data_IF_135093066954
#
_entry.id   IF_135093066954
#
_cell.length_a   1.000
_cell.length_b   1.000
_cell.length_c   1.000
_cell.angle_alpha   90.00
_cell.angle_beta   90.00
_cell.angle_gamma   90.00
#
_symmetry.space_group_name_H-M   'P 1'
#
loop_
_entity.id
_entity.type
_entity.pdbx_description
1 polymer ?
#
# COMPACT_ATOMS: atom_id res chain seq x y z
N UNK A 1 31.85 7.41 13.02
CA UNK A 1 31.48 6.76 11.94
C UNK A 1 31.24 7.25 10.57
N UNK A 2 31.55 6.96 9.30
CA UNK A 2 31.23 7.45 8.55
C UNK A 2 29.72 7.46 7.41
N UNK A 3 29.05 8.48 7.43
CA UNK A 3 27.29 8.92 7.33
C UNK A 3 27.09 8.33 6.18
N UNK A 4 26.97 6.61 5.88
CA UNK A 4 26.69 6.42 4.40
C UNK A 4 25.28 5.54 4.82
N UNK A 5 24.24 5.36 4.67
CA UNK A 5 23.07 4.60 4.83
C UNK A 5 22.70 3.70 3.23
N UNK A 6 23.08 3.76 2.56
CA UNK A 6 23.41 3.20 1.21
C UNK A 6 24.70 2.07 0.54
N UNK A 7 24.34 1.24 0.21
CA UNK A 7 25.41 0.14 -0.47
C UNK A 7 24.59 0.27 -1.70
N UNK A 8 25.20 0.79 -2.92
CA UNK A 8 25.29 0.47 -4.49
C UNK A 8 26.81 0.18 -5.18
N UNK A 9 26.02 -0.92 -6.08
CA UNK A 9 27.69 -1.89 -5.70
C UNK A 9 28.45 -0.90 -7.19
N UNK A 10 28.02 -0.10 -8.09
CA UNK A 10 28.48 0.73 -8.42
C UNK A 10 29.20 2.04 -8.20
N UNK A 11 28.60 2.57 -7.58
CA UNK A 11 28.94 4.10 -6.94
C UNK A 11 28.79 4.17 -5.40
N UNK A 12 29.58 3.47 -4.88
CA UNK A 12 29.74 3.76 -2.88
C UNK A 12 30.20 5.04 -2.72
N UNK A 13 29.96 6.25 -2.58
CA UNK A 13 30.56 7.31 -1.82
C UNK A 13 31.99 6.91 -0.85
N UNK A 14 31.38 5.61 -0.29
CA UNK A 14 32.29 5.13 0.28
C UNK A 14 33.61 5.05 -0.38
N UNK A 15 33.51 3.85 -1.46
CA UNK A 15 34.45 3.75 -2.20
C UNK A 15 35.17 4.78 -3.05
N UNK A 16 34.50 5.70 -3.02
CA UNK A 16 34.76 7.08 -3.50
C UNK A 16 35.87 7.73 -2.79
N UNK A 17 35.53 7.39 -1.63
CA UNK A 17 36.31 8.23 -0.46
C UNK A 17 37.73 7.22 0.01
N UNK A 18 37.20 6.20 0.00
CA UNK A 18 37.88 5.20 -0.20
C UNK A 18 39.39 5.37 -0.81
N UNK A 19 38.94 5.09 -1.63
CA UNK A 19 39.83 5.83 -3.07
C UNK A 19 40.27 6.79 -3.12
N UNK A 20 40.10 7.89 -2.83
CA UNK A 20 40.72 9.21 -2.37
C UNK A 20 41.76 9.17 -1.14
N UNK A 21 41.36 8.88 -0.09
CA UNK A 21 42.04 8.61 1.44
C UNK A 21 43.12 6.90 1.02
N UNK A 22 43.06 6.55 0.15
CA UNK A 22 44.26 5.73 -0.49
C UNK A 22 45.46 5.93 -0.44
N UNK A 23 44.73 7.58 -1.50
CA UNK A 23 46.23 8.34 -2.40
C UNK A 23 46.82 8.86 -1.22
N UNK A 24 48.25 8.42 -0.91
CA UNK A 24 49.72 9.59 0.02
C UNK A 24 49.31 10.89 0.16
N UNK A 25 48.91 11.65 -0.95
CA UNK A 25 48.95 13.37 -0.86
C UNK A 25 47.22 13.42 0.13
N UNK A 26 46.18 12.68 -0.20
CA UNK A 26 44.77 13.39 0.73
C UNK A 26 45.19 13.14 2.26
N UNK A 27 46.05 11.83 2.26
CA UNK A 27 46.65 11.67 4.21
C UNK A 27 47.33 12.65 4.66
N UNK A 28 48.54 12.76 4.00
CA UNK A 28 49.01 14.33 4.06
C UNK A 28 48.72 15.54 4.43
N UNK A 29 47.68 15.85 3.36
CA UNK A 29 46.16 16.56 3.26
C UNK A 29 45.24 17.01 4.87
N UNK A 30 45.10 15.99 5.19
CA UNK A 30 44.19 15.41 6.43
C UNK A 30 45.09 15.93 7.75
N UNK A 31 46.11 14.97 7.60
CA UNK A 31 47.06 14.65 9.17
C UNK A 31 48.38 15.54 9.13
N UNK A 32 48.99 16.08 7.83
CA UNK A 32 50.48 17.40 8.08
C UNK A 32 49.59 18.28 8.72
N UNK A 33 50.07 19.60 9.00
CA UNK A 33 49.94 20.87 9.33
C UNK A 33 50.38 21.31 8.28
N UNK A 34 49.83 21.48 6.86
CA UNK A 34 50.61 22.25 5.78
C UNK A 34 49.98 24.04 5.76
N UNK A 35 51.17 24.79 5.54
CA UNK A 35 50.26 26.24 5.51
C UNK A 35 50.06 26.30 4.55
N UNK A 36 48.13 27.33 4.62
CA UNK A 36 47.74 27.16 2.98
C UNK A 36 46.54 26.38 2.97
N UNK A 37 46.89 24.96 3.13
CA UNK A 37 45.93 24.42 3.15
C UNK A 37 44.05 24.03 4.38
N UNK A 38 43.69 23.66 4.20
CA UNK A 38 42.15 23.80 5.00
C UNK A 38 42.68 22.68 6.09
N UNK A 39 42.38 22.68 7.59
CA UNK A 39 43.25 22.13 8.54
C UNK A 39 41.80 20.93 8.42
N UNK A 40 42.59 19.68 8.88
CA UNK A 40 41.79 18.36 8.68
C UNK A 40 40.65 18.14 9.46
N UNK A 41 40.42 18.93 10.81
CA UNK A 41 38.98 19.10 10.85
C UNK A 41 38.33 19.56 10.45
N UNK A 42 38.29 21.13 10.05
CA UNK A 42 36.92 21.70 9.23
C UNK A 42 37.11 20.89 7.41
N UNK A 43 37.50 20.13 7.19
CA UNK A 43 37.59 19.30 6.22
C UNK A 43 36.92 18.09 6.17
N UNK A 44 36.78 17.63 7.61
CA UNK A 44 36.15 15.94 7.83
C UNK A 44 34.65 17.15 8.10
N UNK A 45 33.89 18.55 8.47
CA UNK A 45 32.51 18.95 8.43
C UNK A 45 32.38 19.27 6.82
N UNK A 46 33.55 19.26 6.21
CA UNK A 46 33.04 19.74 4.84
C UNK A 46 32.54 18.16 4.16
N UNK A 47 33.15 17.06 4.57
CA UNK A 47 33.18 16.01 3.92
C UNK A 47 32.05 15.26 4.18
N UNK A 48 31.57 15.80 5.73
CA UNK A 48 30.18 15.07 6.31
C UNK A 48 29.18 15.66 5.72
N UNK A 49 28.88 16.90 5.69
CA UNK A 49 27.64 18.20 5.00
C UNK A 49 27.64 17.20 3.76
N UNK A 50 28.77 17.00 2.45
CA UNK A 50 28.58 16.63 1.70
C UNK A 50 28.02 15.54 1.19
N UNK A 51 28.38 14.40 2.38
CA UNK A 51 27.96 13.20 2.27
C UNK A 51 27.00 12.79 3.15
N UNK A 52 25.71 13.78 3.52
CA UNK A 52 24.72 13.72 3.97
C UNK A 52 23.88 14.25 3.29
N UNK A 53 24.64 15.28 2.00
CA UNK A 53 23.42 16.20 1.05
C UNK A 53 23.36 14.77 -0.12
N UNK A 54 24.44 14.07 -0.68
CA UNK A 54 24.38 12.87 -1.41
C UNK A 54 23.23 12.14 -0.66
N UNK A 55 23.38 11.60 0.32
CA UNK A 55 21.95 10.97 1.22
C UNK A 55 20.74 11.25 0.52
N UNK A 56 20.63 12.72 1.14
CA UNK A 56 19.58 13.20 1.16
C UNK A 56 19.12 13.23 -0.17
N UNK A 57 19.76 13.16 -1.34
CA UNK A 57 19.55 13.59 -2.62
C UNK A 57 19.25 12.31 -3.33
N UNK A 58 20.09 11.19 -2.39
CA UNK A 58 19.27 9.67 -2.88
C UNK A 58 18.28 9.50 -2.64
N UNK A 59 17.54 9.59 -1.23
CA UNK A 59 16.39 9.24 -1.02
C UNK A 59 15.45 10.13 -1.63
N UNK A 60 15.32 11.36 -2.15
CA UNK A 60 14.55 12.21 -3.20
C UNK A 60 14.59 11.81 -4.26
N UNK A 61 15.25 10.94 -4.66
CA UNK A 61 15.29 10.64 -6.38
C UNK A 61 14.54 8.76 -5.97
N UNK A 62 14.60 8.28 -5.09
CA UNK A 62 13.58 6.91 -4.73
C UNK A 62 12.42 7.35 -4.33
N UNK A 63 11.83 8.52 -3.72
CA UNK A 63 10.72 8.67 -3.11
C UNK A 63 10.23 8.80 -4.12
N UNK A 64 10.41 10.19 -5.24
CA UNK A 64 10.14 10.12 -6.73
C UNK A 64 9.53 9.45 -7.02
N UNK A 65 10.60 8.08 -7.84
CA UNK A 65 10.36 7.10 -8.46
C UNK A 65 9.01 6.42 -8.01
N UNK A 66 9.49 6.21 -6.65
CA UNK A 66 8.09 5.33 -6.50
C UNK A 66 6.90 5.85 -6.09
N UNK A 67 6.69 7.50 -6.23
CA UNK A 67 5.74 8.10 -6.03
C UNK A 67 4.94 8.23 -7.29
N UNK A 68 6.41 8.24 -8.35
CA UNK A 68 5.31 8.29 -10.02
C UNK A 68 5.26 7.45 -10.87
N UNK A 69 6.26 6.64 -10.12
CA UNK A 69 6.18 4.93 -11.26
C UNK A 69 5.60 3.95 -10.34
N UNK A 70 5.89 3.55 -9.13
CA UNK A 70 4.95 2.59 -8.58
C UNK A 70 3.49 2.78 -7.92
N UNK A 71 3.32 4.22 -7.59
CA UNK A 71 1.87 4.85 -7.25
C UNK A 71 0.84 4.35 -8.51
N UNK A 72 1.34 4.52 -9.93
CA UNK A 72 0.21 4.20 -10.54
C UNK A 72 -0.19 2.92 -10.63
N UNK A 73 0.71 1.62 -10.77
CA UNK A 73 0.21 0.35 -10.40
C UNK A 73 0.62 -0.49 -8.56
N UNK A 74 0.42 -0.27 -7.61
CA UNK A 74 0.71 -0.52 -6.59
C UNK A 74 0.68 -1.89 -6.04
N UNK A 75 2.02 -2.37 -6.34
CA UNK A 75 2.18 -4.01 -5.17
C UNK A 75 2.16 -3.71 -4.18
N UNK A 76 2.09 -4.96 -3.44
CA UNK A 76 2.10 -5.19 -2.12
C UNK A 76 3.36 -4.38 -1.63
N UNK A 77 4.34 -4.59 -2.52
CA UNK A 77 6.21 -4.13 -2.19
C UNK A 77 5.99 -2.69 -1.98
N UNK A 78 5.38 -2.59 -2.21
CA UNK A 78 5.27 -0.40 -2.57
C UNK A 78 5.33 0.11 -1.30
N UNK A 79 4.39 -0.36 -0.64
CA UNK A 79 3.78 0.05 1.02
C UNK A 79 5.53 -0.06 1.53
N UNK A 80 6.14 -1.31 2.12
CA UNK A 80 6.77 -1.84 2.60
C UNK A 80 8.28 -0.66 1.96
N UNK A 81 8.34 -0.63 0.87
CA UNK A 81 9.31 0.29 0.25
C UNK A 81 9.40 1.67 0.09
N UNK A 82 8.39 2.37 0.90
CA UNK A 82 7.81 3.66 0.95
C UNK A 82 8.42 3.78 2.44
N UNK A 83 7.75 2.61 3.66
CA UNK A 83 8.35 2.40 4.99
C UNK A 83 9.50 2.31 5.45
N UNK A 84 10.35 1.94 4.19
CA UNK A 84 11.96 1.83 4.37
C UNK A 84 12.45 3.31 3.84
N UNK A 85 11.67 3.71 2.90
CA UNK A 85 12.49 5.14 2.64
C UNK A 85 11.70 6.10 3.77
N UNK A 86 10.81 6.11 4.82
CA UNK A 86 10.69 6.68 5.84
C UNK A 86 11.38 6.48 7.30
N UNK A 87 11.74 5.23 7.24
CA UNK A 87 12.85 4.85 8.13
C UNK A 87 14.07 5.62 7.95
N UNK A 88 15.02 5.31 6.73
CA UNK A 88 16.04 5.81 6.32
C UNK A 88 16.05 7.53 6.54
N UNK A 89 14.81 8.13 5.96
CA UNK A 89 14.89 9.44 5.86
C UNK A 89 14.67 10.26 7.05
N UNK A 90 14.25 9.69 8.42
CA UNK A 90 14.23 9.52 9.98
C UNK A 90 15.28 9.32 10.20
N UNK A 91 16.15 8.46 9.88
CA UNK A 91 17.91 8.03 10.39
C UNK A 91 18.47 9.26 10.35
N UNK A 92 18.23 9.52 9.05
CA UNK A 92 19.12 10.67 8.63
C UNK A 92 18.63 12.41 8.67
N UNK A 93 17.56 12.66 9.37
CA UNK A 93 17.32 13.74 10.03
C UNK A 93 18.28 13.80 11.75
N UNK A 94 17.62 12.62 12.19
CA UNK A 94 18.19 12.22 13.60
C UNK A 94 19.77 12.40 13.55
N UNK A 95 20.36 11.73 12.22
CA UNK A 95 22.15 11.98 12.81
C UNK A 95 22.43 13.38 12.00
N UNK A 96 22.06 13.94 11.34
CA UNK A 96 21.91 15.46 11.08
C UNK A 96 22.19 16.38 12.15
N UNK A 97 20.94 16.21 12.81
CA UNK A 97 20.49 16.88 14.11
C UNK A 97 21.40 16.73 14.65
N UNK A 98 22.05 15.22 15.25
CA UNK A 98 23.34 15.24 16.24
C UNK A 98 24.77 15.65 15.37
N UNK A 99 25.07 15.75 14.43
CA UNK A 99 25.88 16.26 13.65
C UNK A 99 26.00 17.68 14.23
N UNK A 100 24.92 18.47 13.89
CA UNK A 100 24.67 20.09 14.14
C UNK A 100 25.00 20.18 15.83
N UNK A 101 24.50 19.31 16.60
CA UNK A 101 24.56 19.37 18.41
C UNK A 101 25.85 19.28 18.63
N UNK A 102 27.16 18.40 18.04
CA UNK A 102 27.81 18.22 18.07
C UNK A 102 29.13 19.29 17.61
N UNK A 103 28.32 20.60 16.75
CA UNK A 103 29.41 21.38 15.91
C UNK A 103 29.94 22.29 16.95
N UNK A 104 31.47 22.46 16.90
CA UNK A 104 32.27 23.66 17.29
C UNK A 104 31.79 25.11 17.25
N UNK A 105 32.00 25.38 18.46
CA UNK A 105 31.44 27.00 18.33
C UNK A 105 32.69 27.79 17.35
N UNK A 106 33.89 27.17 17.14
CA UNK A 106 34.87 27.91 16.83
C UNK A 106 34.86 28.06 15.21
N UNK A 107 34.79 27.13 14.69
CA UNK A 107 34.24 26.59 13.38
C UNK A 107 33.98 27.09 11.75
N UNK A 108 32.22 27.95 12.75
CA UNK A 108 31.48 29.03 11.79
C UNK A 108 32.53 30.43 11.64
N UNK A 109 32.93 30.51 12.46
CA UNK A 109 34.58 31.38 12.34
C UNK A 109 35.17 31.46 11.46
N UNK A 110 36.18 29.94 11.64
CA UNK A 110 37.19 29.98 10.83
C UNK A 110 36.52 29.90 9.52
N UNK A 111 35.46 29.20 9.04
CA UNK A 111 34.96 29.83 7.65
C UNK A 111 34.70 30.98 6.93
N UNK A 112 34.74 31.49 8.40
CA UNK A 112 34.20 33.16 7.70
C UNK A 112 35.47 33.94 7.56
N UNK A 113 36.74 33.48 8.50
CA UNK A 113 37.88 34.16 7.97
C UNK A 113 38.98 33.68 6.93
N UNK A 114 38.46 32.54 5.97
CA UNK A 114 38.56 32.52 4.67
C UNK A 114 38.77 33.60 4.14
N UNK A 115 39.79 33.63 3.11
CA UNK A 115 39.44 34.84 2.10
C UNK A 115 38.43 34.48 1.05
N UNK A 116 37.60 35.03 0.80
CA UNK A 116 36.35 35.02 0.23
C UNK A 116 37.42 34.82 -1.50
N UNK A 117 37.36 33.88 -1.74
CA UNK A 117 38.17 34.03 -3.04
C UNK A 117 37.16 34.09 -4.64
N UNK A 118 37.81 35.03 -5.77
CA UNK A 118 37.70 36.29 -6.06
C UNK A 118 35.90 36.22 -6.66
N UNK A 119 35.79 37.58 -6.23
CA UNK A 119 34.47 37.95 -7.22
C UNK A 119 34.12 37.78 -8.42
N UNK A 120 34.61 37.02 -9.46
CA UNK A 120 34.19 37.48 -10.79
C UNK A 120 33.67 35.53 -11.07
N UNK A 121 33.33 34.26 -10.17
CA UNK A 121 32.89 33.61 -9.57
C UNK A 121 31.60 32.87 -9.05
N UNK A 122 31.39 34.49 -9.03
CA UNK A 122 29.92 34.69 -7.81
C UNK A 122 28.51 34.18 -8.53
N UNK A 123 28.53 34.49 -9.95
CA UNK A 123 27.48 34.40 -10.22
C UNK A 123 26.66 32.96 -10.38
N UNK A 124 27.31 31.64 -10.61
CA UNK A 124 27.05 30.60 -10.62
C UNK A 124 27.82 29.63 -9.36
N UNK A 125 28.78 30.36 -8.95
CA UNK A 125 29.11 29.51 -7.39
C UNK A 125 28.87 29.98 -5.98
N UNK A 126 28.47 31.53 -5.99
CA UNK A 126 27.81 31.61 -4.51
C UNK A 126 26.74 31.41 -3.91
N UNK A 127 25.70 30.93 -4.70
CA UNK A 127 24.57 30.49 -4.03
C UNK A 127 24.54 29.14 -3.35
N UNK A 128 25.82 28.20 -3.49
CA UNK A 128 26.31 27.26 -3.40
C UNK A 128 27.56 26.80 -2.29
N UNK A 129 28.41 27.87 -1.89
CA UNK A 129 29.33 28.26 -0.95
C UNK A 129 29.24 28.47 0.06
N UNK A 130 28.00 27.73 0.67
CA UNK A 130 27.23 27.83 2.24
C UNK A 130 28.37 27.36 3.05
N UNK A 131 28.36 27.55 4.30
CA UNK A 131 29.09 27.34 5.32
C UNK A 131 28.98 25.37 5.58
N UNK A 132 29.73 24.56 5.84
CA UNK A 132 28.56 22.85 6.30
C UNK A 132 27.84 23.59 7.13
N UNK A 133 27.74 23.80 8.30
CA UNK A 133 26.50 24.17 8.93
C UNK A 133 25.04 24.75 8.00
N UNK A 134 24.83 25.86 7.51
CA UNK A 134 24.21 26.15 6.44
C UNK A 134 23.63 25.27 5.69
N UNK A 135 24.55 24.18 5.09
CA UNK A 135 24.79 23.51 4.53
C UNK A 135 23.36 21.84 5.18
N UNK A 136 23.86 21.48 6.36
CA UNK A 136 23.65 20.83 7.45
C UNK A 136 21.87 21.52 7.70
N UNK A 137 21.40 22.65 7.82
CA UNK A 137 20.16 23.25 8.16
C UNK A 137 19.77 22.95 6.91
N UNK A 138 20.25 23.28 5.77
CA UNK A 138 19.61 23.45 4.19
C UNK A 138 18.92 21.90 4.56
N UNK A 139 19.74 20.79 4.35
CA UNK A 139 19.38 19.36 4.04
C UNK A 139 18.17 18.53 5.66
N UNK A 140 18.13 19.83 6.84
CA UNK A 140 17.17 19.25 7.50
C UNK A 140 15.69 19.83 7.35
N UNK A 141 15.52 20.87 6.88
CA UNK A 141 15.10 21.67 6.02
C UNK A 141 14.12 21.12 5.02
N UNK A 142 15.01 20.26 4.18
CA UNK A 142 14.71 20.05 2.92
C UNK A 142 14.42 18.00 2.73
N UNK A 143 14.77 17.54 4.37
CA UNK A 143 14.52 16.41 4.89
C UNK A 143 12.88 16.22 5.19
N UNK A 144 12.89 17.71 5.83
CA UNK A 144 11.47 17.77 6.61
C UNK A 144 10.06 18.05 5.55
N UNK A 145 10.65 18.38 4.45
CA UNK A 145 9.48 19.03 2.92
C UNK A 145 9.68 17.39 2.04
N UNK A 146 10.81 16.80 2.12
CA UNK A 146 10.81 15.50 1.90
C UNK A 146 9.58 14.63 2.33
N UNK A 147 9.64 14.46 3.83
CA UNK A 147 9.04 13.99 4.94
C UNK A 147 7.44 14.28 4.51
N UNK A 148 6.92 15.34 4.50
CA UNK A 148 5.78 16.08 3.74
C UNK A 148 5.00 15.26 2.30
N UNK A 149 6.02 15.55 1.85
CA UNK A 149 6.06 14.33 0.56
C UNK A 149 5.67 13.37 0.39
N UNK A 150 6.48 12.34 1.02
CA UNK A 150 6.27 10.72 1.34
C UNK A 150 4.91 10.55 2.16
N UNK A 151 4.44 11.67 3.44
CA UNK A 151 3.12 11.39 3.85
C UNK A 151 2.28 11.53 2.98
N UNK A 152 2.14 12.38 2.24
CA UNK A 152 1.20 12.74 0.82
C UNK A 152 1.01 11.81 -0.14
N UNK A 153 2.17 11.19 -0.25
CA UNK A 153 2.06 9.50 -1.02
C UNK A 153 1.93 8.64 -0.82
N UNK A 154 2.26 8.21 0.67
CA UNK A 154 1.14 7.10 1.66
C UNK A 154 -0.56 7.41 1.10
N UNK A 155 -1.06 8.86 1.64
CA UNK A 155 -2.30 8.84 1.58
C UNK A 155 -2.84 8.63 -0.06
N UNK A 156 -2.27 8.66 -0.88
CA UNK A 156 -2.50 8.56 -2.40
C UNK A 156 -2.73 6.82 -2.73
N UNK A 157 -1.20 6.66 -1.76
CA UNK A 157 -1.44 4.96 -1.96
C UNK A 157 -2.58 4.29 -1.37
N UNK A 158 -2.89 4.61 -0.58
CA UNK A 158 -4.26 4.03 0.15
C UNK A 158 -5.63 4.16 -0.31
N UNK A 159 -5.30 5.73 -1.23
CA UNK A 159 -6.59 6.12 -1.98
C UNK A 159 -6.32 5.21 -2.84
N UNK A 160 -5.60 5.25 -3.65
CA UNK A 160 -5.51 4.08 -5.43
C UNK A 160 -5.66 2.73 -4.21
N UNK A 161 -5.37 2.00 -3.79
CA UNK A 161 -5.60 0.57 -3.40
C UNK A 161 -7.29 0.58 -2.91
N UNK A 162 -7.73 1.15 -1.93
CA UNK A 162 -8.95 1.46 -1.70
C UNK A 162 -9.81 1.47 -2.93
N UNK A 163 -9.74 2.63 -4.19
CA UNK A 163 -10.60 2.15 -5.45
C UNK A 163 -10.10 0.43 -6.17
N UNK A 164 -9.03 -0.22 -6.20
CA UNK A 164 -8.42 -0.58 -6.94
C UNK A 164 -9.33 -2.09 -6.21
N UNK A 165 -9.44 -2.39 -4.55
CA UNK A 165 -10.35 -2.72 -3.46
C UNK A 165 -11.43 -2.89 -4.52
N UNK A 166 -12.35 -1.46 -3.91
CA UNK A 166 -13.84 -1.58 -4.32
C UNK A 166 -14.09 -2.15 -5.83
N UNK A 167 -13.10 -1.87 -6.97
CA UNK A 167 -13.31 -2.04 -7.98
C UNK A 167 -13.87 -3.68 -8.18
N UNK A 168 -12.34 -4.48 -7.59
CA UNK A 168 -12.38 -5.70 -7.58
C UNK A 168 -13.45 -6.16 -6.97
N UNK A 169 -13.79 -5.81 -6.09
CA UNK A 169 -15.31 -6.52 -5.15
C UNK A 169 -16.28 -6.31 -5.66
N UNK A 170 -16.51 -5.11 -6.72
CA UNK A 170 -17.60 -4.88 -7.35
C UNK A 170 -17.52 -5.75 -8.55
N UNK A 171 -16.48 -6.50 -8.86
CA UNK A 171 -16.43 -7.63 -10.13
C UNK A 171 -16.55 -8.56 -9.61
N UNK A 172 -15.87 -8.97 -8.49
CA UNK A 172 -16.66 -10.28 -8.00
C UNK A 172 -17.57 -10.34 -7.59
N UNK A 173 -18.52 -9.46 -7.00
CA UNK A 173 -20.03 -9.66 -6.91
C UNK A 173 -20.70 -9.95 -8.38
N UNK A 174 -20.47 -8.94 -9.05
CA UNK A 174 -21.13 -9.60 -10.41
C UNK A 174 -21.04 -10.59 -11.06
N UNK A 175 -19.47 -11.24 -10.95
CA UNK A 175 -19.51 -12.93 -11.49
C UNK A 175 -19.93 -13.73 -10.65
N UNK A 176 -19.84 -13.61 -9.17
CA UNK A 176 -20.50 -14.33 -7.74
C UNK A 176 -21.67 -14.19 -8.43
N UNK A 177 -23.05 -13.21 -8.77
CA UNK A 177 -24.57 -12.85 -9.37
C UNK A 177 -24.52 -13.79 -10.81
N UNK A 178 -23.84 -13.81 -11.68
CA UNK A 178 -23.93 -14.49 -12.36
C UNK A 178 -23.90 -15.82 -12.38
N UNK A 179 -23.17 -16.34 -12.02
CA UNK A 179 -22.57 -17.29 -11.31
C UNK A 179 -24.33 -18.61 -10.53
N UNK A 180 -24.29 -17.43 -9.45
CA UNK A 180 -25.82 -17.44 -8.57
C UNK A 180 -26.65 -18.03 -9.92
N UNK A 181 -27.31 -17.44 -10.73
CA UNK A 181 -28.32 -17.17 -11.64
C UNK A 181 -28.19 -18.31 -12.36
N UNK A 182 -26.56 -18.67 -13.22
CA UNK A 182 -26.60 -19.73 -13.82
C UNK A 182 -27.10 -21.61 -12.88
N UNK A 183 -26.81 -21.09 -11.68
CA UNK A 183 -26.81 -21.96 -10.66
C UNK A 183 -28.56 -22.65 -10.82
N UNK A 184 -28.88 -21.37 -10.47
CA UNK A 184 -30.49 -20.80 -10.43
C UNK A 184 -30.84 -22.10 -11.65
N UNK A 185 -30.73 -21.56 -12.73
CA UNK A 185 -31.28 -22.59 -13.88
C UNK A 185 -31.14 -23.53 -13.72
N UNK A 186 -29.96 -24.39 -13.53
CA UNK A 186 -29.69 -25.88 -13.40
C UNK A 186 -30.40 -26.39 -12.64
N UNK A 187 -30.88 -25.67 -11.24
CA UNK A 187 -31.68 -26.17 -10.34
C UNK A 187 -32.80 -26.39 -11.02
N UNK A 188 -33.40 -25.39 -11.45
CA UNK A 188 -34.64 -25.44 -11.98
C UNK A 188 -34.81 -26.43 -13.21
N UNK A 189 -33.73 -26.83 -14.07
CA UNK A 189 -34.05 -27.71 -14.91
C UNK A 189 -33.93 -29.35 -14.05
N UNK A 190 -33.30 -28.73 -13.10
CA UNK A 190 -33.09 -30.84 -12.65
C UNK A 190 -34.59 -31.21 -11.87
N UNK A 191 -35.16 -29.95 -11.24
CA UNK A 191 -36.40 -29.72 -10.43
C UNK A 191 -37.12 -30.76 -11.25
N UNK A 192 -37.66 -30.49 -12.64
CA UNK A 192 -38.58 -31.52 -13.35
C UNK A 192 -37.89 -32.33 -13.79
N UNK A 193 -36.47 -32.39 -14.22
CA UNK A 193 -36.20 -33.56 -14.67
C UNK A 193 -36.28 -34.75 -14.42
N UNK A 194 -35.96 -34.42 -13.05
CA UNK A 194 -35.75 -35.83 -11.37
C UNK A 194 -37.00 -36.18 -11.50
N UNK A 195 -37.76 -35.91 -11.19
CA UNK A 195 -38.91 -36.84 -11.05
C UNK A 195 -39.72 -37.24 -12.18
N UNK A 196 -38.99 -36.66 -13.37
CA UNK A 196 -39.70 -37.11 -14.79
C UNK A 196 -38.72 -38.51 -14.98
N UNK A 197 -37.58 -38.40 -14.63
CA UNK A 197 -36.51 -39.33 -14.32
C UNK A 197 -36.79 -40.40 -13.69
N UNK A 198 -37.11 -40.21 -12.85
CA UNK A 198 -37.66 -41.26 -11.68
C UNK A 198 -38.87 -42.30 -12.13
N UNK A 199 -40.20 -41.36 -12.90
CA UNK A 199 -41.21 -42.12 -13.42
C UNK A 199 -40.83 -42.86 -14.78
N UNK A 200 -40.05 -42.39 -15.46
CA UNK A 200 -39.58 -43.04 -17.00
C UNK A 200 -38.09 -44.56 -16.26
N UNK A 201 -37.93 -44.47 -15.04
CA UNK A 201 -36.86 -45.21 -15.00
C UNK A 201 -37.87 -46.31 -13.81
N UNK A 202 -38.50 -45.92 -13.19
CA UNK A 202 -39.68 -47.44 -12.79
C UNK A 202 -41.10 -47.84 -13.95
N UNK A 203 -41.34 -47.21 -15.10
CA UNK A 203 -41.82 -47.70 -16.28
C UNK A 203 -41.24 -48.33 -17.29
N UNK A 204 -39.59 -48.10 -17.41
CA UNK A 204 -38.77 -48.49 -18.14
C UNK A 204 -38.18 -49.93 -17.50
N UNK A 205 -37.95 -50.10 -16.44
CA UNK A 205 -37.82 -51.32 -15.50
C UNK A 205 -38.82 -52.35 -15.89
N UNK A 206 -38.73 -53.04 -16.26
CA UNK A 206 -39.89 -54.44 -17.04
C UNK A 206 -40.96 -54.52 -15.62
N UNK A 207 -41.92 -54.07 -16.14
CA UNK A 207 -43.00 -54.29 -14.97
C UNK A 207 -43.64 -55.74 -15.08
N UNK A 208 -43.06 -56.38 -15.45
CA UNK A 208 -43.32 -57.65 -15.83
C UNK A 208 -43.51 -58.90 -14.60
N UNK A 209 -42.98 -58.19 -13.40
CA UNK A 209 -43.12 -59.40 -12.15
C UNK A 209 -44.22 -58.90 -11.22
N UNK A 210 -45.05 -57.19 -11.10
CA UNK A 210 -45.65 -56.50 -10.24
C UNK A 210 -47.24 -56.98 -10.34
N UNK A 211 -47.39 -57.56 -11.94
CA UNK A 211 -48.52 -57.37 -12.62
C UNK A 211 -49.12 -58.53 -13.37
N UNK A 212 -49.30 -59.42 -12.15
CA UNK A 212 -50.42 -61.14 -12.64
C UNK A 212 -51.70 -60.51 -13.34
N UNK A 213 -52.17 -59.27 -13.31
CA UNK A 213 -53.26 -58.81 -14.19
C UNK A 213 -53.04 -57.77 -15.26
N UNK A 214 -53.88 -57.31 -16.20
CA UNK A 214 -53.43 -55.98 -17.31
C UNK A 214 -53.28 -55.13 -16.45
N UNK A 215 -51.90 -54.64 -17.22
CA UNK A 215 -51.16 -53.16 -16.50
C UNK A 215 -52.01 -51.89 -16.84
N UNK A 216 -52.89 -51.15 -16.04
CA UNK A 216 -53.66 -50.35 -16.02
C UNK A 216 -52.99 -49.22 -16.09
N UNK A 217 -52.29 -49.05 -18.21
CA UNK A 217 -51.72 -47.65 -17.74
C UNK A 217 -52.50 -46.75 -17.21
N UNK A 218 -53.32 -46.08 -16.34
CA UNK A 218 -53.86 -44.99 -15.75
C UNK A 218 -53.29 -44.87 -14.52
N UNK A 219 -52.38 -46.10 -14.02
CA UNK A 219 -51.42 -46.05 -12.94
C UNK A 219 -49.85 -44.84 -12.94
N UNK A 220 -49.57 -45.44 -14.10
CA UNK A 220 -48.72 -44.35 -14.42
C UNK A 220 -48.53 -42.66 -14.21
N UNK A 221 -50.31 -42.61 -14.61
CA UNK A 221 -50.78 -40.76 -14.88
C UNK A 221 -50.79 -40.67 -13.05
N UNK A 222 -51.58 -41.59 -12.39
CA UNK A 222 -51.82 -41.38 -10.90
C UNK A 222 -50.01 -41.17 -10.04
N UNK A 223 -49.16 -41.81 -10.41
CA UNK A 223 -47.93 -41.68 -9.87
C UNK A 223 -46.96 -40.70 -10.54
N UNK A 224 -47.51 -40.22 -11.74
CA UNK A 224 -46.90 -38.75 -12.37
C UNK A 224 -47.57 -37.55 -11.53
N UNK A 225 -48.97 -37.61 -11.76
CA UNK A 225 -49.69 -36.80 -11.03
C UNK A 225 -49.11 -36.90 -9.39
N UNK A 226 -49.10 -37.66 -8.31
CA UNK A 226 -48.24 -37.56 -7.51
C UNK A 226 -47.32 -37.12 -6.93
N UNK A 227 -45.82 -37.22 -7.74
CA UNK A 227 -45.02 -36.68 -8.18
C UNK A 227 -44.91 -35.28 -8.28
N UNK A 228 -45.41 -35.18 -9.08
CA UNK A 228 -45.41 -33.69 -9.71
C UNK A 228 -46.19 -32.56 -8.60
N UNK A 229 -47.03 -33.22 -8.05
CA UNK A 229 -47.43 -32.40 -6.44
C UNK A 229 -46.99 -32.80 -6.06
N UNK A 230 -46.01 -33.30 -5.26
CA UNK A 230 -45.10 -33.18 -4.18
C UNK A 230 -43.93 -32.12 -4.48
N UNK A 231 -43.41 -32.57 -6.11
CA UNK A 231 -42.38 -31.96 -6.05
C UNK A 231 -42.58 -30.29 -6.37
N UNK A 232 -43.76 -30.00 -6.35
CA UNK A 232 -44.74 -28.49 -6.57
C UNK A 232 -44.92 -28.14 -4.78
N UNK A 233 -45.48 -29.05 -4.04
CA UNK A 233 -45.16 -28.39 -3.08
C UNK A 233 -44.02 -28.24 -2.03
N UNK A 234 -43.43 -29.10 -2.02
CA UNK A 234 -41.65 -28.84 -1.80
C UNK A 234 -41.11 -27.75 -2.59
N UNK A 235 -41.20 -27.09 -3.60
CA UNK A 235 -40.78 -25.92 -4.50
C UNK A 235 -41.78 -24.52 -3.44
N UNK A 236 -42.74 -24.66 -3.49
CA UNK A 236 -43.61 -23.81 -2.86
C UNK A 236 -43.13 -23.40 -1.68
N UNK A 237 -43.03 -24.95 -0.89
CA UNK A 237 -42.33 -24.14 0.55
C UNK A 237 -41.17 -24.04 0.82
N UNK A 238 -40.36 -24.39 0.05
CA UNK A 238 -38.96 -23.60 -0.02
C UNK A 238 -38.89 -22.21 -0.08
N UNK A 239 -39.78 -22.13 -1.19
CA UNK A 239 -40.03 -20.77 -1.72
C UNK A 239 -40.41 -19.36 -0.46
N UNK A 240 -41.30 -20.30 0.06
CA UNK A 240 -42.31 -19.31 1.07
C UNK A 240 -41.10 -19.37 2.51
N UNK A 241 -40.02 -20.18 2.65
CA UNK A 241 -38.91 -20.04 3.64
C UNK A 241 -38.02 -19.10 3.66
N UNK A 242 -37.88 -18.85 1.62
CA UNK A 242 -36.93 -18.17 1.51
C UNK A 242 -37.90 -16.52 1.52
N UNK A 243 -38.76 -16.40 1.74
CA UNK A 243 -39.40 -14.57 1.86
C UNK A 243 -39.91 -14.19 2.88
N UNK A 244 -39.73 -15.26 4.22
CA UNK A 244 -39.80 -14.75 5.74
C UNK A 244 -38.51 -14.66 5.86
N UNK A 245 -37.57 -15.49 5.42
CA UNK A 245 -36.24 -15.35 5.89
C UNK A 245 -35.93 -13.93 5.48
N UNK A 246 -36.31 -13.65 4.21
CA UNK A 246 -35.64 -12.00 3.53
C UNK A 246 -36.55 -11.21 4.13
N UNK A 247 -37.56 -11.32 5.11
CA UNK A 247 -38.19 -10.08 5.71
C UNK A 247 -37.59 -10.18 7.32
N UNK A 248 -37.25 -10.95 7.74
CA UNK A 248 -36.28 -11.25 8.74
C UNK A 248 -35.15 -10.26 8.80
N UNK A 249 -34.01 -10.52 7.69
CA UNK A 249 -32.93 -9.26 6.95
C UNK A 249 -33.47 -8.14 7.04
N UNK A 250 -34.37 -7.68 6.13
CA UNK A 250 -34.87 -6.17 6.10
C UNK A 250 -35.22 -5.56 7.54
N UNK A 251 -36.01 -6.15 8.67
CA UNK A 251 -36.63 -5.68 9.72
C UNK A 251 -34.88 -5.58 10.59
N UNK A 252 -34.16 -6.22 10.64
CA UNK A 252 -32.45 -6.35 11.42
C UNK A 252 -31.86 -5.38 10.43
N UNK A 253 -31.98 -4.89 9.43
CA UNK A 253 -31.54 -3.70 8.97
C UNK A 253 -31.83 -2.36 9.53
N UNK A 254 -33.17 -1.91 9.47
CA UNK A 254 -33.96 -1.27 9.42
C UNK A 254 -33.54 -0.80 11.41
N UNK A 255 -33.66 -1.79 12.32
CA UNK A 255 -33.70 -2.20 13.51
C UNK A 255 -32.22 -1.48 13.79
N UNK A 256 -31.09 -1.69 12.79
CA UNK A 256 -29.75 -1.48 13.35
C UNK A 256 -29.26 -0.21 12.85
N UNK A 257 -30.08 0.72 11.69
CA UNK A 257 -30.33 2.17 11.48
C UNK A 257 -30.57 2.84 12.40
N UNK A 258 -31.95 3.09 13.16
CA UNK A 258 -32.52 2.73 14.26
C UNK A 258 -31.60 2.99 15.45
N UNK A 259 -30.81 2.57 15.56
CA UNK A 259 -30.32 2.37 16.43
C UNK A 259 -29.18 3.33 16.52
N UNK A 260 -28.64 2.88 15.46
CA UNK A 260 -27.50 4.24 15.54
C UNK A 260 -28.23 5.60 15.19
N UNK A 261 -29.14 5.74 14.81
CA UNK A 261 -29.74 7.17 14.50
C UNK A 261 -30.01 7.67 16.32
N UNK A 262 -30.15 7.23 17.17
CA UNK A 262 -30.43 6.91 18.48
C UNK A 262 -28.95 7.29 19.34
N UNK A 263 -28.39 6.89 19.10
CA UNK A 263 -26.68 6.40 19.43
C UNK A 263 -26.01 7.97 19.12
N UNK A 264 -26.19 9.06 18.20
CA UNK A 264 -25.80 9.68 17.81
C UNK A 264 -25.27 10.76 18.74
N UNK A 265 -24.50 10.68 19.86
CA UNK A 265 -24.68 12.04 21.03
C UNK A 265 -25.13 13.21 20.66
N UNK A 266 -26.48 14.03 21.52
CA UNK A 266 -26.26 14.93 21.39
C UNK A 266 -25.25 15.53 22.27
N UNK A 267 -23.94 16.06 21.41
CA UNK A 267 -22.98 16.17 22.17
C UNK A 267 -23.22 18.59 21.68
N UNK A 268 -23.68 18.99 22.85
CA UNK A 268 -23.25 20.04 23.03
C UNK A 268 -23.50 21.44 22.09
N UNK A 269 -24.69 21.68 22.08
CA UNK A 269 -25.05 23.17 21.84
C UNK A 269 -25.29 23.49 23.56
N UNK A 270 -24.34 24.12 23.80
CA UNK A 270 -24.44 24.92 25.50
C UNK A 270 -23.33 25.61 26.14
N UNK A 271 -22.44 26.63 25.68
CA UNK A 271 -21.49 27.10 26.27
C UNK A 271 -21.88 28.63 25.52
N UNK A 272 -22.43 29.51 26.22
CA UNK A 272 -21.88 31.50 26.20
C UNK A 272 -21.70 31.91 25.03
#
# INVERSE_FOLDING_TARGET
MLPQLFYREHYCLFESLRTVFQHGWHRSLLFEDIEGVLPGHPMLYVISSSLWEANLRFLTTTIRDISFRDLRDPSDSTNDKLHDQRQDLDYLRTFVTETLKWYPPTLPSYFLSLPKYDQRHRDHIADNSEHPIQNLRRILKDAENLQGFLIDTFQLLMSSVSVRESRLSIEQARLSAEQARRSAWLTQLASVYLPLSVVTGIFGMNLKEISEGPPRWWWAVVVLVVLVVCTVGIYYSLREVEKIAEERRQRRVEGRQVKRVNEKPRDGRGGV
#
